data_IF_219309110687
#
_entry.id   IF_219309110687
#
_cell.length_a   1.000
_cell.length_b   1.000
_cell.length_c   1.000
_cell.angle_alpha   90.00
_cell.angle_beta   90.00
_cell.angle_gamma   90.00
#
_symmetry.space_group_name_H-M   'P 1'
#
loop_
_entity.id
_entity.type
_entity.pdbx_description
1 polymer ?
#
# COMPACT_ATOMS: atom_id res chain seq x y z
N UNK A 1 -8.84 11.39 -4.41
CA UNK A 1 -8.50 12.82 -2.98
C UNK A 1 -7.07 12.94 -3.13
N UNK A 2 -6.22 11.65 -3.15
CA UNK A 2 -5.34 12.24 -2.52
C UNK A 2 -4.24 13.04 -4.04
N UNK A 3 -4.41 13.34 -5.32
CA UNK A 3 -4.23 13.60 -6.34
C UNK A 3 -4.82 14.77 -6.40
N UNK A 4 -5.41 15.17 -5.81
CA UNK A 4 -6.24 16.31 -5.38
C UNK A 4 -5.68 17.76 -4.69
N UNK A 5 -5.23 16.73 -3.42
CA UNK A 5 -4.22 17.51 -2.72
C UNK A 5 -3.09 17.72 -2.77
N UNK A 6 -2.41 16.94 -3.61
CA UNK A 6 -1.42 16.92 -4.42
C UNK A 6 -0.94 18.13 -5.51
N UNK A 7 -1.95 18.25 -6.20
CA UNK A 7 -2.53 19.26 -7.11
C UNK A 7 -2.51 20.60 -6.59
N UNK A 8 -3.29 20.52 -5.11
CA UNK A 8 -3.59 21.97 -4.48
C UNK A 8 -2.35 22.24 -3.52
N UNK A 9 -1.49 21.78 -3.69
CA UNK A 9 -0.26 21.98 -2.92
C UNK A 9 0.19 21.62 -1.27
N UNK A 10 -0.87 21.25 -1.52
CA UNK A 10 -1.12 21.12 0.58
C UNK A 10 0.28 19.94 1.15
N UNK A 11 1.18 20.50 2.14
CA UNK A 11 2.32 19.23 2.49
C UNK A 11 1.73 18.42 3.55
N UNK A 12 1.94 17.20 2.97
CA UNK A 12 2.36 16.25 3.29
C UNK A 12 3.05 15.26 3.15
N UNK A 13 3.61 14.22 4.09
CA UNK A 13 4.38 13.72 4.28
C UNK A 13 4.56 12.00 3.61
N UNK A 14 3.22 11.26 4.26
CA UNK A 14 2.81 9.93 3.64
C UNK A 14 1.28 9.64 3.79
N UNK A 15 0.69 9.20 3.51
CA UNK A 15 -0.68 8.31 3.22
C UNK A 15 -0.63 6.83 4.24
N UNK A 16 -1.97 6.96 4.92
CA UNK A 16 -3.03 6.14 5.75
C UNK A 16 -3.82 5.47 5.05
N UNK A 17 -4.41 4.24 4.95
CA UNK A 17 -5.91 3.87 4.75
C UNK A 17 -6.14 2.46 5.36
N UNK A 18 -7.18 2.64 5.34
CA UNK A 18 -7.40 0.82 6.08
C UNK A 18 -7.90 -0.27 5.31
N UNK A 19 -8.56 -1.27 5.33
CA UNK A 19 -8.71 -1.84 4.54
C UNK A 19 -9.82 -1.93 3.74
N UNK A 20 -10.65 -0.94 3.52
CA UNK A 20 -11.42 -0.81 2.38
C UNK A 20 -10.54 -0.27 1.11
N UNK A 21 -9.46 0.22 1.86
CA UNK A 21 -8.11 0.93 0.15
C UNK A 21 -7.28 -0.24 0.00
N UNK A 22 -6.79 -1.10 1.39
CA UNK A 22 -5.22 -1.42 0.59
C UNK A 22 -5.12 -2.33 -0.38
N UNK A 23 -6.19 -2.69 -0.18
CA UNK A 23 -6.74 -4.36 -1.43
C UNK A 23 -6.76 -3.42 -2.83
N UNK A 24 -6.84 -2.31 -3.14
CA UNK A 24 -6.60 -0.93 -4.06
C UNK A 24 -5.58 -1.22 -5.07
N UNK A 25 -4.69 -1.78 -5.81
CA UNK A 25 -3.61 -1.99 -6.38
C UNK A 25 -3.34 -1.06 -7.28
N UNK A 26 -4.26 -0.17 -8.21
CA UNK A 26 -4.07 1.25 -8.28
C UNK A 26 -3.80 2.55 -7.48
N UNK A 27 -4.01 2.57 -6.57
CA UNK A 27 -3.70 3.03 -5.72
C UNK A 27 -2.76 3.44 -5.05
N UNK A 28 -2.06 1.79 -4.70
CA UNK A 28 -0.66 1.62 -4.46
C UNK A 28 0.44 2.03 -5.28
N UNK A 29 0.19 1.62 -6.54
CA UNK A 29 0.94 1.67 -8.40
C UNK A 29 0.85 3.89 -8.01
N UNK A 30 -0.10 4.26 -7.77
CA UNK A 30 -0.22 5.63 -7.75
C UNK A 30 0.63 6.41 -6.71
N UNK A 31 0.52 5.92 -5.07
CA UNK A 31 1.40 6.27 -4.18
C UNK A 31 3.35 5.64 -4.86
N UNK A 32 3.21 4.92 -5.47
CA UNK A 32 4.73 4.29 -6.17
C UNK A 32 5.07 5.53 -6.93
N UNK A 33 4.38 4.93 -7.54
CA UNK A 33 4.89 6.34 -8.55
C UNK A 33 4.94 7.80 -8.77
N UNK A 34 4.42 8.19 -7.56
CA UNK A 34 4.72 9.69 -7.52
C UNK A 34 5.48 9.88 -5.59
N UNK A 35 6.41 8.14 -5.53
CA UNK A 35 7.56 8.62 -4.51
C UNK A 35 6.84 8.55 -3.36
N UNK A 36 5.85 8.50 -2.95
CA UNK A 36 5.23 8.64 -1.32
C UNK A 36 4.68 7.67 -0.46
N UNK A 37 5.46 8.19 0.87
CA UNK A 37 5.41 6.99 1.53
C UNK A 37 3.85 6.90 2.09
N UNK A 38 3.62 5.12 2.41
CA UNK A 38 2.24 5.00 2.86
C UNK A 38 2.33 3.74 3.42
N UNK A 39 1.18 3.51 4.27
CA UNK A 39 0.93 1.98 5.32
C UNK A 39 -0.46 2.42 5.01
N UNK A 40 -0.42 0.90 4.11
CA UNK A 40 -2.33 0.24 3.58
C UNK A 40 -2.61 -0.48 4.60
N UNK A 41 -3.55 -1.06 4.90
CA UNK A 41 -4.02 -2.09 5.44
C UNK A 41 -4.77 -2.95 4.55
N UNK A 42 -4.34 -3.87 4.38
CA UNK A 42 -4.35 -5.03 3.35
C UNK A 42 -5.54 -6.28 3.73
N UNK A 43 -5.71 -7.32 3.02
CA UNK A 43 -6.89 -8.15 3.33
C UNK A 43 -5.84 -9.00 3.90
N UNK A 44 -6.25 -10.08 4.74
CA UNK A 44 -5.33 -11.31 4.91
C UNK A 44 -4.91 -12.32 3.80
N UNK A 45 -5.70 -12.20 2.43
CA UNK A 45 -5.62 -13.02 1.36
C UNK A 45 -4.91 -12.08 0.43
N UNK A 46 -4.67 -10.85 0.74
CA UNK A 46 -4.08 -10.53 -0.62
C UNK A 46 -2.74 -10.75 -0.91
N UNK A 47 -2.79 -11.14 -2.11
CA UNK A 47 -1.61 -11.45 -3.12
C UNK A 47 -0.25 -10.50 -2.50
N UNK A 48 0.76 -10.51 -2.76
CA UNK A 48 1.67 -9.56 -2.64
C UNK A 48 2.82 -10.51 -3.31
N UNK A 49 3.43 -9.93 -4.27
CA UNK A 49 4.81 -10.57 -5.54
C UNK A 49 5.60 -10.10 -4.50
N UNK A 50 6.44 -11.27 -4.58
CA UNK A 50 7.77 -11.59 -3.97
C UNK A 50 8.70 -12.15 -5.52
N UNK A 51 9.99 -12.17 -4.99
CA UNK A 51 11.08 -12.76 -6.16
C UNK A 51 10.39 -14.36 -5.93
N UNK A 52 9.85 -14.83 -5.09
CA UNK A 52 9.47 -16.62 -5.34
C UNK A 52 8.11 -17.07 -5.77
N UNK A 53 7.48 -15.27 -6.44
CA UNK A 53 6.39 -15.33 -7.36
C UNK A 53 4.99 -14.60 -6.36
N UNK A 54 3.93 -15.15 -6.16
CA UNK A 54 2.74 -14.83 -5.27
C UNK A 54 2.57 -15.15 -4.21
N UNK A 55 2.59 -14.62 -2.90
CA UNK A 55 2.21 -15.22 -1.77
C UNK A 55 1.13 -14.42 -0.85
N UNK A 56 0.47 -15.10 -0.42
CA UNK A 56 -0.66 -14.09 0.48
C UNK A 56 0.45 -13.59 1.73
N UNK A 57 -0.45 -12.66 2.08
CA UNK A 57 -0.27 -11.45 2.98
C UNK A 57 0.17 -12.28 4.37
N UNK A 58 -0.84 -12.58 5.43
CA UNK A 58 -0.43 -13.43 6.04
C UNK A 58 0.77 -14.61 6.20
N UNK A 59 0.99 -15.43 4.90
CA UNK A 59 1.90 -16.28 5.29
C UNK A 59 3.10 -15.21 5.63
N UNK A 60 3.54 -14.34 4.44
CA UNK A 60 4.48 -13.39 4.94
C UNK A 60 4.68 -12.78 5.89
N UNK A 61 3.74 -11.98 6.94
CA UNK A 61 3.76 -11.39 8.13
C UNK A 61 4.01 -12.68 8.90
N UNK A 62 3.97 -13.96 8.99
CA UNK A 62 4.57 -15.37 9.68
C UNK A 62 5.73 -15.19 9.54
N UNK A 63 6.37 -15.18 8.64
CA UNK A 63 7.82 -14.95 8.43
C UNK A 63 8.67 -13.86 9.01
N UNK A 64 8.10 -12.82 9.46
CA UNK A 64 8.72 -11.86 9.90
C UNK A 64 9.31 -11.78 11.47
N UNK A 65 10.62 -11.99 11.55
CA UNK A 65 11.18 -11.87 13.28
C UNK A 65 10.81 -10.97 13.78
N UNK A 66 10.68 -11.26 15.13
CA UNK A 66 9.93 -10.51 16.45
C UNK A 66 10.73 -9.32 17.08
#
# INVERSE_FOLDING_TARGET
>A
MIERTLEAGVPFGWVTADGAYGDNGPLRCFLEGRQIGYVLAISRAHQISTRAGKVRADVVAARVPR
#
